data_IF_445866380196
#
_entry.id   IF_445866380196
#
_cell.length_a   1.000
_cell.length_b   1.000
_cell.length_c   1.000
_cell.angle_alpha   90.00
_cell.angle_beta   90.00
_cell.angle_gamma   90.00
#
_symmetry.space_group_name_H-M   'P 1'
#
loop_
_entity.id
_entity.type
_entity.pdbx_description
1 polymer ?
#
# COMPACT_ATOMS: atom_id res chain seq x y z
N UNK A 1 38.53 39.59 85.85
CA UNK A 1 37.49 39.06 84.40
C UNK A 1 37.49 37.39 84.40
N UNK A 2 35.97 37.36 84.72
CA UNK A 2 35.25 36.16 84.73
C UNK A 2 35.46 35.20 83.24
N UNK A 3 36.49 34.37 82.59
CA UNK A 3 35.71 33.62 81.67
C UNK A 3 34.86 32.71 81.93
N UNK A 4 33.82 32.68 81.66
CA UNK A 4 33.02 31.57 81.59
C UNK A 4 33.33 30.37 81.09
N UNK A 5 33.50 29.76 81.43
CA UNK A 5 34.07 27.92 80.78
C UNK A 5 32.26 27.80 79.99
N UNK A 6 32.56 27.71 78.67
CA UNK A 6 31.79 26.97 77.73
C UNK A 6 31.58 25.85 77.63
N UNK A 7 30.58 24.88 77.83
CA UNK A 7 30.78 23.40 78.22
C UNK A 7 30.45 23.33 76.22
N UNK A 8 31.17 22.10 76.48
CA UNK A 8 31.55 21.56 74.97
C UNK A 8 30.23 20.66 74.91
N UNK A 9 29.43 21.07 74.04
CA UNK A 9 28.23 20.03 73.59
C UNK A 9 28.78 19.07 72.34
N UNK A 10 29.55 17.97 72.84
CA UNK A 10 29.80 16.83 71.53
C UNK A 10 28.50 16.53 71.17
N UNK A 11 28.26 16.45 69.69
CA UNK A 11 27.27 15.29 69.29
C UNK A 11 27.16 14.30 69.62
N UNK A 12 26.08 13.71 69.99
CA UNK A 12 25.86 12.13 70.76
C UNK A 12 25.84 11.28 69.52
N UNK A 13 25.98 10.11 69.77
CA UNK A 13 25.90 8.74 68.84
C UNK A 13 24.91 8.79 68.52
N UNK A 14 23.48 8.99 69.23
CA UNK A 14 22.54 8.98 68.98
C UNK A 14 21.80 9.56 67.65
N UNK A 15 22.20 10.79 67.87
CA UNK A 15 22.10 11.91 66.73
C UNK A 15 22.75 11.31 65.62
N UNK A 16 23.82 11.27 65.16
CA UNK A 16 24.56 10.59 64.30
C UNK A 16 23.49 9.23 63.61
N UNK A 17 23.19 8.66 64.26
CA UNK A 17 22.72 7.40 64.37
C UNK A 17 21.17 7.84 63.74
N UNK A 18 20.16 8.83 64.22
CA UNK A 18 19.09 9.19 63.87
C UNK A 18 19.12 9.81 61.99
N UNK A 19 20.13 10.53 62.24
CA UNK A 19 20.55 11.33 61.04
C UNK A 19 20.47 10.28 60.07
N UNK A 20 21.58 9.55 60.09
CA UNK A 20 21.89 8.30 59.07
C UNK A 20 20.61 7.36 58.53
N UNK A 21 19.54 6.97 59.86
CA UNK A 21 18.49 6.55 59.71
C UNK A 21 17.24 7.59 58.90
N UNK A 22 17.39 8.41 59.50
CA UNK A 22 16.39 9.25 58.13
C UNK A 22 16.86 9.92 57.36
N UNK A 23 18.26 9.66 57.03
CA UNK A 23 19.15 9.54 56.04
C UNK A 23 18.50 8.45 55.00
N UNK A 24 18.85 7.36 55.24
CA UNK A 24 18.79 6.27 54.45
C UNK A 24 17.34 6.21 53.86
N UNK A 25 16.83 6.15 55.11
CA UNK A 25 14.57 6.29 54.81
C UNK A 25 14.33 6.77 53.15
N UNK A 26 14.65 8.45 53.86
CA UNK A 26 14.49 9.42 52.68
C UNK A 26 15.25 8.94 51.55
N UNK A 27 16.38 8.65 51.20
CA UNK A 27 17.11 8.13 50.17
C UNK A 27 16.27 6.61 49.51
N UNK A 28 16.05 5.84 50.08
CA UNK A 28 15.30 4.45 49.48
C UNK A 28 13.68 5.14 49.02
N UNK A 29 13.12 6.25 49.98
CA UNK A 29 11.74 6.84 49.51
C UNK A 29 12.37 7.22 47.98
N UNK A 30 12.95 8.06 47.97
CA UNK A 30 13.48 8.72 46.77
C UNK A 30 13.68 7.85 45.58
N UNK A 31 14.94 6.58 46.20
CA UNK A 31 15.22 5.51 45.01
C UNK A 31 13.61 4.90 44.43
N UNK A 32 12.59 4.46 45.06
CA UNK A 32 11.43 4.16 45.03
C UNK A 32 10.81 4.41 44.13
N UNK A 33 10.62 6.44 44.28
CA UNK A 33 10.06 7.38 43.25
C UNK A 33 10.84 7.15 41.84
N UNK A 34 12.06 7.09 41.84
CA UNK A 34 12.75 7.07 40.54
C UNK A 34 12.14 5.73 39.88
N UNK A 35 12.51 4.68 40.32
CA UNK A 35 12.26 3.27 39.70
C UNK A 35 11.40 3.51 40.03
N UNK A 36 10.01 3.57 40.31
CA UNK A 36 8.72 3.42 39.73
C UNK A 36 8.57 4.63 38.71
N UNK A 37 9.07 5.53 38.27
CA UNK A 37 8.79 6.44 37.45
C UNK A 37 9.72 5.41 35.65
N UNK A 38 10.32 4.87 36.20
CA UNK A 38 11.28 4.66 35.16
C UNK A 38 10.38 3.16 34.55
N UNK A 39 10.06 2.61 35.60
CA UNK A 39 9.12 1.25 34.84
C UNK A 39 8.14 1.54 34.42
N UNK A 40 7.58 2.68 34.75
CA UNK A 40 6.21 3.14 34.24
C UNK A 40 6.20 3.41 33.05
N UNK A 41 7.34 4.42 33.00
CA UNK A 41 7.87 4.98 31.13
C UNK A 41 7.85 4.00 30.35
N UNK A 42 9.22 2.67 30.57
CA UNK A 42 9.31 1.32 30.18
C UNK A 42 8.06 0.56 29.63
N UNK A 43 7.02 0.73 30.36
CA UNK A 43 5.84 0.35 30.18
C UNK A 43 4.62 1.01 29.31
N UNK A 44 4.77 2.31 29.00
CA UNK A 44 4.33 3.32 28.17
C UNK A 44 4.51 3.24 27.10
N UNK A 45 6.23 3.02 26.58
CA UNK A 45 7.09 3.12 25.59
C UNK A 45 6.82 1.72 24.87
N UNK A 46 6.53 0.73 25.40
CA UNK A 46 5.91 -0.67 24.75
C UNK A 46 4.51 -0.29 24.26
N UNK A 47 3.61 0.36 25.08
CA UNK A 47 2.17 0.44 24.21
C UNK A 47 2.41 1.00 23.03
N UNK A 48 3.19 2.29 23.44
CA UNK A 48 3.28 3.63 22.27
C UNK A 48 4.00 2.44 20.83
N UNK A 49 5.10 1.79 20.98
CA UNK A 49 5.55 0.92 20.00
C UNK A 49 4.29 -0.37 19.33
N UNK A 50 3.65 -0.30 20.04
CA UNK A 50 2.75 -1.06 19.40
C UNK A 50 1.82 -0.66 18.68
N UNK A 51 1.19 0.43 19.69
CA UNK A 51 0.45 1.17 18.50
C UNK A 51 0.58 2.01 17.13
N UNK A 52 2.28 2.12 17.21
CA UNK A 52 2.38 2.65 16.45
C UNK A 52 2.87 1.67 14.89
N UNK A 53 3.49 0.36 16.00
CA UNK A 53 3.20 -0.61 14.13
C UNK A 53 1.73 -0.88 14.15
N UNK A 54 0.33 -0.80 14.58
CA UNK A 54 -0.88 -1.36 14.27
C UNK A 54 -1.06 0.16 13.44
N UNK A 55 -0.60 1.30 13.45
CA UNK A 55 -0.69 2.17 12.38
C UNK A 55 -0.19 2.10 10.88
N UNK A 56 1.08 1.94 11.34
CA UNK A 56 1.72 1.66 9.73
C UNK A 56 1.55 0.19 9.25
N UNK A 57 0.86 -0.73 9.88
CA UNK A 57 0.14 -2.03 9.47
C UNK A 57 -1.24 -0.97 8.50
N UNK A 58 -1.95 -0.66 9.36
CA UNK A 58 -3.14 -0.36 8.60
C UNK A 58 -2.79 0.81 7.68
N UNK A 59 -1.91 1.74 7.58
CA UNK A 59 -1.82 2.62 6.45
C UNK A 59 -1.21 2.21 5.29
N UNK A 60 0.03 1.12 5.76
CA UNK A 60 0.55 -0.23 4.33
C UNK A 60 -0.70 -1.01 3.87
N UNK A 61 -2.08 -1.40 4.78
CA UNK A 61 -3.39 -1.60 3.72
C UNK A 61 -3.74 -1.14 2.96
N UNK A 62 -4.40 0.23 3.79
CA UNK A 62 -5.02 1.07 2.99
C UNK A 62 -4.46 1.50 1.52
N UNK A 63 -3.43 1.17 1.36
CA UNK A 63 -2.76 1.74 0.58
C UNK A 63 -2.45 0.51 -0.77
N UNK A 64 -2.16 -0.58 0.08
CA UNK A 64 -2.73 -1.78 -0.97
C UNK A 64 -3.99 -2.00 -0.96
N UNK A 65 -4.81 -1.53 -0.86
CA UNK A 65 -6.30 -1.90 -0.89
C UNK A 65 -6.88 -0.45 -2.02
N UNK A 66 -6.84 0.74 -1.76
CA UNK A 66 -6.66 2.19 -2.51
C UNK A 66 -6.18 1.60 -3.96
N UNK A 67 -4.79 1.27 -4.07
CA UNK A 67 -3.94 1.04 -5.33
C UNK A 67 -4.65 -0.34 -6.11
N UNK A 68 -5.71 -0.67 -5.56
CA UNK A 68 -5.75 -2.28 -5.92
C UNK A 68 -6.34 -2.48 -7.33
N UNK A 69 -5.94 -3.08 -8.12
CA UNK A 69 -6.27 -3.28 -10.04
C UNK A 69 -7.16 -4.77 -9.98
N UNK A 70 -8.53 -4.53 -10.99
CA UNK A 70 -8.87 -5.94 -11.15
C UNK A 70 -7.76 -6.84 -12.16
N UNK A 71 -6.56 -6.72 -12.26
CA UNK A 71 -6.17 -7.51 -13.40
C UNK A 71 -5.38 -9.16 -12.52
N UNK A 72 -5.58 -10.03 -13.50
CA UNK A 72 -4.86 -11.42 -12.81
C UNK A 72 -3.75 -11.43 -13.34
N UNK A 73 -3.05 -12.26 -12.50
CA UNK A 73 -1.37 -12.43 -12.77
C UNK A 73 -1.22 -13.86 -13.62
N UNK A 74 -0.08 -14.17 -14.45
CA UNK A 74 0.28 -15.37 -14.76
C UNK A 74 0.53 -16.30 -14.13
N UNK A 75 -0.55 -17.68 -14.46
CA UNK A 75 -0.82 -18.60 -13.25
C UNK A 75 -1.97 -18.82 -12.47
N UNK A 76 -2.21 -17.44 -12.48
CA UNK A 76 -3.44 -16.93 -11.85
C UNK A 76 -4.27 -16.34 -12.06
N UNK A 77 -5.63 -16.76 -12.45
CA UNK A 77 -7.01 -16.10 -13.43
C UNK A 77 -7.92 -15.44 -12.51
N UNK A 78 -7.19 -15.07 -11.36
CA UNK A 78 -8.25 -14.31 -9.89
C UNK A 78 -7.26 -13.18 -10.03
N UNK A 79 -7.43 -11.96 -10.13
CA UNK A 79 -7.23 -10.50 -9.81
C UNK A 79 -7.27 -10.66 -8.34
N UNK A 80 -8.20 -11.20 -7.63
CA UNK A 80 -8.84 -11.27 -6.15
C UNK A 80 -9.36 -12.16 -6.06
N UNK A 81 -8.64 -12.77 -4.44
CA UNK A 81 -8.86 -14.03 -4.29
C UNK A 81 -9.11 -14.51 -2.03
N UNK A 82 -9.51 -14.95 -1.79
CA UNK A 82 -9.09 -15.62 -0.57
C UNK A 82 -8.82 -17.27 -0.05
N UNK A 83 -8.18 -17.42 0.16
CA UNK A 83 -7.32 -19.05 0.58
C UNK A 83 -7.55 -19.25 2.39
N UNK A 84 -8.85 -19.28 2.72
CA UNK A 84 -8.51 -19.47 4.14
C UNK A 84 -8.64 -18.18 4.64
N UNK A 85 -7.83 -17.74 5.57
CA UNK A 85 -7.36 -16.68 6.20
C UNK A 85 -6.39 -15.59 4.75
N UNK A 86 -5.50 -16.44 4.04
CA UNK A 86 -4.78 -15.26 3.38
C UNK A 86 -5.57 -14.56 2.08
N UNK A 87 -5.46 -13.81 1.52
CA UNK A 87 -5.93 -12.78 1.05
C UNK A 87 -4.78 -12.39 0.10
N UNK A 88 -5.36 -12.70 -1.42
CA UNK A 88 -4.41 -12.04 -2.68
C UNK A 88 -4.92 -11.31 -3.49
N UNK A 89 -4.26 -10.36 -4.38
CA UNK A 89 -4.87 -9.30 -5.00
C UNK A 89 -3.73 -8.64 -5.70
N UNK A 90 -4.31 -7.93 -6.51
CA UNK A 90 -3.00 -7.50 -7.43
C UNK A 90 -3.23 -5.40 -7.34
N UNK A 91 -2.22 -4.88 -6.69
CA UNK A 91 -2.35 -3.48 -6.72
C UNK A 91 -0.88 -2.80 -7.51
N UNK A 92 -0.97 -1.37 -7.60
CA UNK A 92 0.14 -0.68 -8.20
C UNK A 92 1.01 -0.46 -6.78
N UNK A 93 2.10 -0.23 -6.91
CA UNK A 93 2.67 0.80 -5.81
C UNK A 93 3.98 1.04 -6.76
N UNK A 94 3.33 2.70 -6.21
CA UNK A 94 4.14 3.92 -7.05
C UNK A 94 4.79 4.29 -5.53
N UNK A 95 6.16 3.15 -5.56
CA UNK A 95 7.52 3.86 -5.40
C UNK A 95 8.11 4.71 -6.37
N UNK A 96 7.45 5.87 -6.22
CA UNK A 96 8.25 7.49 -6.69
C UNK A 96 10.19 7.25 -6.35
N UNK A 97 10.88 6.22 -6.63
CA UNK A 97 12.11 6.54 -6.70
C UNK A 97 12.68 8.31 -6.66
N UNK A 98 12.90 9.04 -5.38
CA UNK A 98 13.21 10.21 -5.32
C UNK A 98 13.82 10.36 -7.03
N UNK A 99 13.47 11.36 -7.86
CA UNK A 99 14.56 11.46 -9.24
C UNK A 99 14.37 10.98 -10.06
N UNK A 100 13.59 9.58 -10.45
CA UNK A 100 12.55 9.13 -11.59
C UNK A 100 11.54 9.03 -11.76
N UNK A 101 10.70 8.90 -12.52
CA UNK A 101 9.50 8.60 -12.90
C UNK A 101 9.66 7.18 -13.23
N UNK A 102 9.48 5.74 -12.90
CA UNK A 102 9.50 4.66 -12.56
C UNK A 102 8.32 4.55 -13.05
N UNK A 103 7.73 3.81 -14.51
CA UNK A 103 6.02 2.93 -14.23
C UNK A 103 6.11 2.38 -13.12
N UNK A 104 4.53 2.34 -12.74
CA UNK A 104 3.77 2.29 -11.38
C UNK A 104 4.48 0.01 -11.69
N UNK A 105 4.96 -0.30 -10.78
CA UNK A 105 5.00 -1.62 -10.84
C UNK A 105 3.64 -2.42 -10.22
N UNK A 106 3.36 -3.45 -11.24
CA UNK A 106 1.99 -4.31 -10.64
C UNK A 106 2.45 -5.31 -9.86
N UNK A 107 1.89 -5.16 -9.01
CA UNK A 107 2.62 -6.07 -7.13
C UNK A 107 1.26 -7.32 -7.62
N UNK A 108 1.44 -8.60 -6.87
CA UNK A 108 0.69 -9.56 -6.71
C UNK A 108 1.04 -9.59 -4.86
N UNK A 109 0.33 -8.71 -4.25
CA UNK A 109 0.19 -9.13 -2.74
C UNK A 109 -0.37 -10.10 -2.27
N UNK A 110 0.23 -10.95 -1.15
CA UNK A 110 -0.88 -11.82 -0.09
C UNK A 110 -0.42 -11.50 1.03
N UNK A 111 -1.69 -11.08 1.67
CA UNK A 111 -1.96 -10.59 3.18
C UNK A 111 -2.05 -12.11 4.14
N UNK A 112 -1.31 -12.75 5.26
CA UNK A 112 -1.28 -14.22 5.72
C UNK A 112 -0.78 -14.28 6.81
N UNK A 113 -1.14 -15.01 8.02
CA UNK A 113 -1.00 -14.70 9.70
C UNK A 113 -0.11 -16.29 9.12
N UNK A 114 1.33 -15.86 9.83
CA UNK A 114 1.78 -17.39 9.90
C UNK A 114 2.51 -17.08 11.68
N UNK A 115 2.66 -17.85 11.94
CA UNK A 115 3.27 -18.17 13.64
C UNK A 115 2.93 -16.93 14.04
N UNK A 116 2.11 -16.40 14.41
CA UNK A 116 1.68 -15.32 15.07
C UNK A 116 1.82 -13.99 14.51
N UNK A 117 2.40 -13.66 13.28
CA UNK A 117 2.85 -12.42 12.52
C UNK A 117 1.79 -12.66 11.45
N UNK A 118 1.01 -10.98 11.19
CA UNK A 118 1.02 -10.96 9.89
C UNK A 118 1.83 -10.59 8.76
N UNK A 119 2.18 -11.05 7.53
CA UNK A 119 3.00 -11.09 6.86
C UNK A 119 2.80 -10.33 5.62
N UNK A 120 3.21 -9.50 4.59
CA UNK A 120 2.58 -9.00 3.69
C UNK A 120 3.87 -9.72 2.71
N UNK A 121 3.34 -10.68 1.49
CA UNK A 121 3.98 -11.20 0.59
C UNK A 121 3.92 -10.29 -0.77
N UNK A 122 5.23 -10.23 -1.27
CA UNK A 122 4.70 -9.29 -2.65
C UNK A 122 5.56 -9.99 -3.80
N UNK A 123 5.25 -10.06 -4.90
CA UNK A 123 5.96 -10.33 -5.65
C UNK A 123 5.76 -9.48 -7.08
N UNK A 124 6.34 -9.14 -8.28
CA UNK A 124 6.12 -8.77 -9.70
C UNK A 124 4.99 -9.20 -10.43
N UNK A 125 4.44 -8.70 -10.90
CA UNK A 125 2.96 -9.49 -11.47
C UNK A 125 3.14 -9.35 -12.99
N UNK A 126 4.06 -8.97 -13.32
CA UNK A 126 4.62 -9.40 -14.79
C UNK A 126 6.24 -10.14 -14.67
N UNK A 127 5.99 -10.89 -15.58
CA UNK A 127 7.51 -11.70 -16.42
C UNK A 127 8.62 -12.22 -15.22
N UNK A 128 8.40 -12.87 -14.26
CA UNK A 128 9.85 -13.78 -13.99
C UNK A 128 9.54 -14.96 -14.45
N UNK A 129 10.03 -15.76 -14.17
CA UNK A 129 10.10 -17.09 -14.52
C UNK A 129 9.05 -17.94 -13.68
N UNK A 130 8.31 -18.80 -13.59
CA UNK A 130 7.27 -19.43 -12.46
C UNK A 130 7.50 -19.98 -11.41
N UNK A 131 8.54 -19.47 -10.90
CA UNK A 131 9.51 -19.48 -9.54
C UNK A 131 10.10 -18.36 -9.03
N UNK A 132 10.01 -16.96 -9.44
CA UNK A 132 10.18 -16.16 -8.49
C UNK A 132 9.37 -16.27 -6.94
N UNK A 133 10.27 -16.73 -6.22
CA UNK A 133 10.04 -16.83 -4.87
C UNK A 133 9.87 -14.99 -4.18
N UNK A 134 8.11 -15.24 -4.14
CA UNK A 134 8.10 -13.70 -3.56
C UNK A 134 8.87 -13.52 -2.36
N UNK A 135 8.99 -11.68 -2.39
CA UNK A 135 9.89 -11.21 -1.04
C UNK A 135 8.60 -11.51 -0.03
N UNK A 136 8.77 -11.80 1.11
CA UNK A 136 7.89 -11.52 2.31
C UNK A 136 8.47 -11.03 3.67
N UNK A 137 7.88 -10.04 3.68
CA UNK A 137 7.69 -8.50 5.00
C UNK A 137 7.52 -9.27 6.40
N UNK A 138 7.41 -9.64 7.57
CA UNK A 138 6.67 -9.34 8.82
C UNK A 138 6.47 -7.73 9.00
N UNK A 139 4.78 -7.58 9.03
CA UNK A 139 4.72 -6.48 8.90
C UNK A 139 3.51 -6.37 10.72
N UNK A 140 3.33 -7.25 11.13
CA UNK A 140 2.89 -6.68 12.53
C UNK A 140 3.02 -7.99 13.33
N UNK A 141 3.24 -8.20 14.53
CA UNK A 141 3.32 -8.94 15.80
C UNK A 141 2.82 -9.24 16.50
N UNK A 142 2.23 -10.45 17.69
CA UNK A 142 1.74 -10.52 18.50
C UNK A 142 -0.34 -11.47 17.47
N UNK A 143 -0.30 -11.32 16.37
CA UNK A 143 -1.69 -11.66 15.56
C UNK A 143 -2.59 -12.65 15.97
N UNK A 144 -3.15 -13.25 16.57
CA UNK A 144 -3.97 -14.51 16.89
C UNK A 144 -4.70 -15.09 15.44
N UNK A 145 -4.96 -14.16 14.47
CA UNK A 145 -5.42 -14.37 13.36
C UNK A 145 -6.69 -13.23 12.74
N UNK A 146 -6.79 -13.44 11.43
CA UNK A 146 -7.70 -12.76 10.67
C UNK A 146 -8.83 -13.42 9.79
N UNK A 147 -9.97 -12.10 10.06
CA UNK A 147 -11.09 -12.13 9.41
C UNK A 147 -11.45 -11.26 8.24
N UNK A 148 -11.39 -11.57 7.27
CA UNK A 148 -12.04 -10.66 6.05
C UNK A 148 -13.38 -10.52 5.62
N UNK A 149 -13.98 -9.76 5.74
CA UNK A 149 -15.53 -9.85 4.46
C UNK A 149 -15.30 -8.31 3.54
N UNK A 150 -15.73 -8.56 2.13
CA UNK A 150 -15.81 -7.92 1.35
C UNK A 150 -17.25 -7.06 0.74
N UNK A 151 -17.00 -6.49 0.53
CA UNK A 151 -18.56 -5.60 0.15
C UNK A 151 -18.59 -5.11 -1.53
N UNK A 152 -19.99 -5.07 -1.86
CA UNK A 152 -20.35 -4.92 -3.69
C UNK A 152 -22.06 -4.39 -3.13
N UNK A 153 -22.92 -5.50 -3.04
CA UNK A 153 -24.13 -5.02 -2.69
C UNK A 153 -24.28 -5.48 -1.26
N UNK A 154 -23.61 -5.56 -0.56
CA UNK A 154 -24.06 -6.22 0.96
C UNK A 154 -22.14 -6.85 1.61
N UNK A 155 -22.27 -7.17 2.57
CA UNK A 155 -21.08 -7.31 3.30
C UNK A 155 -20.76 -9.12 3.21
N UNK A 156 -20.20 -9.99 2.37
CA UNK A 156 -20.25 -11.42 2.12
C UNK A 156 -18.52 -11.68 3.01
N UNK A 157 -18.78 -12.73 3.87
CA UNK A 157 -17.05 -13.57 4.02
C UNK A 157 -16.25 -14.10 2.90
N UNK A 158 -16.84 -14.15 2.23
CA UNK A 158 -15.99 -14.84 0.53
C UNK A 158 -16.22 -14.15 -0.96
N UNK A 159 -15.28 -14.15 -1.37
CA UNK A 159 -15.25 -13.65 -2.99
C UNK A 159 -15.32 -14.77 -3.98
N UNK A 160 -15.84 -15.05 -4.69
CA UNK A 160 -15.67 -15.67 -5.70
C UNK A 160 -15.88 -15.36 -7.26
N UNK A 161 -15.78 -14.29 -7.55
CA UNK A 161 -15.21 -13.28 -9.22
C UNK A 161 -14.19 -13.08 -9.76
N UNK A 162 -13.85 -13.21 -10.36
CA UNK A 162 -12.31 -13.70 -10.79
C UNK A 162 -12.06 -12.17 -11.44
N UNK A 163 -12.72 -11.62 -12.58
CA UNK A 163 -12.53 -10.36 -12.74
C UNK A 163 -12.78 -9.16 -12.24
N UNK A 164 -13.57 -9.22 -10.99
CA UNK A 164 -14.40 -8.21 -10.51
C UNK A 164 -12.98 -8.15 -9.09
N UNK A 165 -12.97 -6.46 -8.27
CA UNK A 165 -12.83 -6.62 -7.20
C UNK A 165 -14.01 -5.65 -6.03
N UNK A 166 -13.79 -6.39 -5.07
CA UNK A 166 -14.43 -5.65 -4.01
C UNK A 166 -14.93 -4.24 -4.22
N UNK A 167 -16.23 -3.56 -3.59
CA UNK A 167 -15.67 -2.24 -3.13
C UNK A 167 -15.72 -1.51 -1.74
N UNK A 168 -15.29 -2.39 -1.19
CA UNK A 168 -14.75 -2.33 0.77
C UNK A 168 -14.14 -3.51 0.35
N UNK A 169 -13.21 -3.75 1.88
CA UNK A 169 -12.70 -4.56 2.38
C UNK A 169 -12.68 -4.49 3.58
N UNK A 170 -13.38 -5.43 4.70
CA UNK A 170 -13.20 -5.44 5.61
C UNK A 170 -12.10 -6.67 6.61
N UNK A 171 -11.24 -6.35 7.57
CA UNK A 171 -10.49 -6.79 8.38
C UNK A 171 -10.78 -6.59 9.89
N UNK A 172 -11.19 -7.99 10.56
CA UNK A 172 -11.35 -7.95 11.64
C UNK A 172 -9.82 -8.80 12.44
N UNK A 173 -9.01 -8.03 12.81
CA UNK A 173 -7.42 -8.56 13.71
C UNK A 173 -8.02 -8.88 14.63
N UNK A 174 -7.39 -9.72 15.07
CA UNK A 174 -7.36 -10.40 16.59
C UNK A 174 -5.79 -10.98 17.25
N UNK A 175 -5.67 -9.92 18.23
CA UNK A 175 -4.45 -10.39 19.10
C UNK A 175 -4.35 -11.05 19.87
N UNK A 176 -3.14 -11.63 20.05
CA UNK A 176 -3.00 -12.33 21.40
C UNK A 176 -3.45 -12.31 22.86
N UNK A 177 -3.57 -10.89 22.80
CA UNK A 177 -4.40 -10.06 24.34
C UNK A 177 -5.83 -10.75 24.31
N UNK A 178 -6.46 -11.48 22.75
CA UNK A 178 -7.59 -11.07 22.39
C UNK A 178 -8.63 -9.80 22.25
N UNK A 179 -7.68 -8.56 22.24
CA UNK A 179 -7.86 -7.67 21.37
C UNK A 179 -8.57 -7.34 20.20
N UNK A 180 -9.41 -6.57 19.48
CA UNK A 180 -10.03 -6.98 18.30
C UNK A 180 -10.27 -5.34 17.56
N UNK A 181 -9.40 -5.77 16.65
CA UNK A 181 -9.32 -4.34 15.58
C UNK A 181 -9.95 -4.53 14.38
N UNK A 182 -11.78 -3.75 14.06
CA UNK A 182 -12.12 -3.88 12.85
C UNK A 182 -11.54 -2.62 12.13
N UNK A 183 -11.06 -2.56 10.55
CA UNK A 183 -10.73 -2.08 10.07
C UNK A 183 -11.33 -2.06 8.46
N UNK A 184 -11.75 -1.01 8.28
CA UNK A 184 -12.56 -1.38 6.78
C UNK A 184 -11.79 0.04 5.69
N UNK A 185 -11.46 -0.82 4.68
CA UNK A 185 -11.24 -0.14 3.67
C UNK A 185 -12.12 0.54 2.52
N UNK A 186 -11.94 1.18 1.29
CA UNK A 186 -12.63 1.37 0.41
C UNK A 186 -11.20 0.92 -1.00
N UNK A 187 -12.16 -0.13 -1.33
CA UNK A 187 -11.16 -0.36 -2.45
C UNK A 187 -11.42 0.67 -3.60
N UNK A 188 -10.53 1.13 -4.46
CA UNK A 188 -10.06 1.96 -5.83
C UNK A 188 -11.98 1.55 -6.50
N UNK A 189 -12.81 2.81 -6.81
CA UNK A 189 -13.60 2.92 -7.67
C UNK A 189 -13.26 2.78 -9.12
N UNK A 190 -13.70 1.94 -9.65
CA UNK A 190 -14.29 2.24 -10.80
C UNK A 190 -12.53 2.35 -11.87
N UNK A 191 -12.36 1.05 -12.22
CA UNK A 191 -11.82 1.01 -13.69
C UNK A 191 -13.01 0.67 -14.55
N UNK A 192 -13.30 1.58 -15.50
CA UNK A 192 -14.48 1.46 -16.20
C UNK A 192 -14.63 -0.14 -16.74
N UNK A 193 -15.71 -0.91 -16.21
CA UNK A 193 -16.67 -1.98 -16.98
C UNK A 193 -16.38 -1.66 -18.24
N UNK A 194 -15.86 -2.29 -19.15
CA UNK A 194 -16.10 -2.04 -20.78
C UNK A 194 -17.97 -2.44 -20.73
N UNK A 195 -18.88 -0.98 -20.92
CA UNK A 195 -20.04 -1.20 -20.97
C UNK A 195 -20.13 -2.54 -22.18
N UNK A 196 -20.66 -3.22 -22.38
CA UNK A 196 -21.15 -4.33 -23.15
C UNK A 196 -21.58 -3.68 -24.16
N UNK A 197 -21.14 -3.01 -25.04
CA UNK A 197 -22.16 -2.31 -26.40
C UNK A 197 -22.75 -2.99 -26.85
N UNK A 198 -24.26 -2.32 -26.20
CA UNK A 198 -25.48 -2.39 -26.68
C UNK A 198 -25.35 -2.15 -27.99
N UNK A 199 -25.42 -3.76 -28.96
CA UNK A 199 -25.84 -3.80 -29.81
C UNK A 199 -26.99 -2.89 -30.65
N UNK A 200 -27.09 -1.73 -30.42
CA UNK A 200 -28.06 -0.96 -30.96
C UNK A 200 -28.32 -1.15 -32.37
N UNK A 201 -28.94 -1.53 -33.21
CA UNK A 201 -29.16 -1.19 -34.62
C UNK A 201 -29.03 0.15 -35.15
N UNK A 202 -28.25 0.69 -35.48
CA UNK A 202 -28.38 1.74 -36.42
C UNK A 202 -28.90 1.10 -37.90
N UNK A 203 -30.28 1.66 -38.16
CA UNK A 203 -30.94 1.50 -38.84
C UNK A 203 -30.49 2.59 -40.23
N UNK A 204 -29.88 2.14 -41.39
CA UNK A 204 -30.20 3.20 -42.23
C UNK A 204 -31.31 3.99 -42.53
N UNK A 205 -31.58 5.52 -42.20
CA UNK A 205 -32.62 6.33 -42.86
C UNK A 205 -31.94 7.12 -44.28
N UNK A 206 -32.06 7.29 -45.31
CA UNK A 206 -31.74 8.24 -46.36
C UNK A 206 -33.30 9.07 -46.30
N UNK A 207 -32.52 10.34 -46.54
CA UNK A 207 -33.51 11.45 -46.77
C UNK A 207 -32.92 12.08 -48.25
N UNK A 208 -33.45 11.72 -49.21
CA UNK A 208 -33.69 12.49 -50.38
C UNK A 208 -34.97 13.23 -50.10
N UNK A 209 -34.65 14.58 -50.25
CA UNK A 209 -35.57 15.78 -51.60
C UNK A 209 -35.23 17.12 -51.54
N UNK A 210 -35.60 16.56 -52.93
CA UNK A 210 -35.23 18.36 -53.58
C UNK A 210 -36.13 19.51 -53.42
N UNK A 211 -36.30 20.45 -53.91
CA UNK A 211 -35.59 21.10 -54.93
C UNK A 211 -35.74 22.21 -55.51
N UNK A 212 -34.86 23.17 -56.18
CA UNK A 212 -35.40 24.62 -57.28
C UNK A 212 -35.10 25.81 -56.67
N UNK A 213 -34.59 26.67 -57.10
CA UNK A 213 -34.19 26.97 -58.31
C UNK A 213 -33.32 28.28 -58.84
N UNK A 214 -32.25 28.32 -59.56
CA UNK A 214 -31.85 29.90 -59.93
C UNK A 214 -31.03 30.73 -59.81
N UNK A 215 -29.95 30.09 -60.79
CA UNK A 215 -29.38 31.13 -61.91
C UNK A 215 -28.06 32.05 -61.87
N UNK A 216 -26.61 31.56 -62.00
CA UNK A 216 -25.78 32.25 -64.02
C UNK A 216 -24.72 31.82 -63.97
N UNK A 217 -24.28 31.08 -64.77
CA UNK A 217 -23.45 31.99 -65.93
C UNK A 217 -22.02 30.88 -65.16
N UNK A 218 -20.93 29.67 -66.10
CA UNK A 218 -19.66 29.62 -66.43
C UNK A 218 -19.61 30.78 -67.60
N UNK A 219 -18.04 30.69 -67.94
CA UNK A 219 -17.14 29.20 -68.18
C UNK A 219 -15.56 29.73 -68.60
N UNK A 220 -14.69 28.91 -67.92
CA UNK A 220 -13.59 27.94 -69.17
C UNK A 220 -12.27 28.60 -68.81
N UNK A 221 -11.52 27.74 -69.07
CA UNK A 221 -10.00 27.41 -69.70
C UNK A 221 -8.91 28.25 -69.50
N UNK A 222 -7.78 27.72 -68.93
CA UNK A 222 -6.85 27.13 -69.74
C UNK A 222 -5.95 26.17 -68.69
N UNK A 223 -4.51 25.82 -69.78
CA UNK A 223 -3.49 24.62 -69.64
C UNK A 223 -2.30 25.40 -69.55
N UNK A 224 -1.46 24.47 -69.19
CA UNK A 224 0.02 23.62 -68.79
C UNK A 224 0.83 24.65 -68.77
N UNK A 225 2.15 24.58 -68.54
CA UNK A 225 3.27 23.14 -69.04
C UNK A 225 4.40 23.43 -67.94
N UNK A 226 4.92 22.25 -68.41
CA UNK A 226 6.69 21.41 -68.38
C UNK A 226 7.33 22.06 -67.00
N UNK A 227 8.45 21.10 -66.59
CA UNK A 227 9.53 20.20 -67.23
C UNK A 227 10.60 20.06 -65.99
N UNK A 228 11.36 19.37 -65.64
CA UNK A 228 12.43 18.62 -66.37
C UNK A 228 13.11 17.33 -64.96
N UNK A 229 13.09 16.54 -65.45
CA UNK A 229 14.11 15.74 -65.76
C UNK A 229 14.78 14.91 -64.59
N UNK A 230 14.60 13.32 -64.13
CA UNK A 230 15.53 12.18 -64.98
C UNK A 230 16.79 11.88 -64.34
N UNK A 231 17.37 10.82 -64.01
CA UNK A 231 16.56 9.49 -64.16
C UNK A 231 18.21 8.76 -62.84
N UNK A 232 17.63 7.20 -62.83
CA UNK A 232 18.33 6.39 -62.87
C UNK A 232 20.01 6.01 -62.58
N UNK A 233 20.61 4.93 -61.78
CA UNK A 233 20.08 3.73 -62.26
C UNK A 233 21.32 2.78 -60.89
N UNK A 234 20.36 1.51 -61.27
CA UNK A 234 21.67 0.49 -60.11
C UNK A 234 22.67 0.36 -60.28
N UNK A 235 23.37 -0.39 -59.49
CA UNK A 235 23.66 -2.19 -59.53
C UNK A 235 24.58 -2.96 -58.28
N UNK A 236 24.15 -3.85 -57.98
CA UNK A 236 25.21 -4.99 -57.65
C UNK A 236 25.86 -5.20 -56.77
N UNK A 237 25.60 -6.36 -55.81
CA UNK A 237 26.71 -6.95 -54.73
C UNK A 237 27.58 -7.47 -55.58
N UNK A 238 28.87 -7.57 -54.58
CA UNK A 238 29.04 -9.32 -53.97
C UNK A 238 29.66 -9.98 -52.82
N UNK A 239 29.47 -10.57 -52.48
CA UNK A 239 30.09 -11.61 -51.56
C UNK A 239 31.23 -11.36 -51.50
N UNK A 240 32.14 -11.49 -49.54
CA UNK A 240 32.95 -12.80 -49.52
C UNK A 240 34.35 -11.82 -48.59
N UNK A 241 35.01 -12.43 -48.03
CA UNK A 241 36.89 -12.49 -47.40
C UNK A 241 36.67 -12.25 -46.30
N UNK A 242 37.03 -13.45 -45.41
CA UNK A 242 37.90 -13.46 -43.83
C UNK A 242 38.96 -12.54 -43.74
N UNK A 243 39.14 -11.82 -42.42
CA UNK A 243 40.06 -12.54 -41.51
C UNK A 243 39.67 -12.61 -40.02
#
# INVERSE_FOLDING_TARGET
>A
MNSMVRRQQGFTLLEVMIALMVFALISMMAWQIIHGAMENAAFTDKQTANLSQLQLTYSRLERDFTQMVPRPVQGDDRAFHLNGEALAFTTQDNLAAFGRPAEPDILRVTWLVNKNTLWREFSPALDLAANTQGTRVPVLEHVKGVQWRFFQEGWRPTWDSKANIPQGVELTLTMENDEQWRWVFVASEGWPQEIAATSGEETTASTDQQNADNGTAAPADNKAQAESGAAENKTASPQGGTQ
#
